data_IF_637208071970
#
_entry.id   IF_637208071970
#
_cell.length_a   1.000
_cell.length_b   1.000
_cell.length_c   1.000
_cell.angle_alpha   90.00
_cell.angle_beta   90.00
_cell.angle_gamma   90.00
#
_symmetry.space_group_name_H-M   'P 1'
#
loop_
_entity.id
_entity.type
_entity.pdbx_description
1 polymer ?
#
# COMPACT_ATOMS: atom_id res chain seq x y z
N UNK A 1 -9.96 9.15 19.74
CA UNK A 1 -9.16 9.50 18.55
C UNK A 1 -7.87 9.14 19.51
N UNK A 2 -6.71 8.67 18.70
CA UNK A 2 -5.66 8.84 19.14
C UNK A 2 -4.69 9.78 19.03
N UNK A 3 -3.57 9.96 19.49
CA UNK A 3 -2.51 11.09 19.38
C UNK A 3 -1.98 11.73 17.84
N UNK A 4 -2.06 10.44 17.19
CA UNK A 4 -1.61 10.33 16.02
C UNK A 4 -2.78 10.58 14.86
N UNK A 5 -3.34 9.59 14.96
CA UNK A 5 -4.63 9.17 14.16
C UNK A 5 -6.19 9.78 14.40
N UNK A 6 -6.63 10.97 13.41
CA UNK A 6 -8.11 11.16 14.00
C UNK A 6 -9.29 9.98 13.41
N UNK A 7 -9.78 9.50 14.22
CA UNK A 7 -10.91 8.03 14.30
C UNK A 7 -10.71 7.26 15.23
N UNK A 8 -12.05 6.30 14.95
CA UNK A 8 -12.70 5.40 15.69
C UNK A 8 -11.57 3.91 15.82
N UNK A 9 -11.05 3.60 16.84
CA UNK A 9 -10.02 2.33 16.87
C UNK A 9 -10.73 1.41 15.42
N UNK A 10 -11.97 0.98 15.42
CA UNK A 10 -12.58 0.47 14.52
C UNK A 10 -12.92 1.65 13.68
N UNK A 11 -12.94 1.99 12.06
CA UNK A 11 -12.36 0.93 11.18
C UNK A 11 -10.79 1.47 11.01
N UNK A 12 -10.86 2.66 11.48
CA UNK A 12 -9.45 3.10 11.35
C UNK A 12 -7.68 2.30 11.65
N UNK A 13 -7.85 1.56 12.86
CA UNK A 13 -6.77 0.58 13.20
C UNK A 13 -6.46 -0.32 12.14
N UNK A 14 -7.65 -0.82 11.69
CA UNK A 14 -7.75 -1.96 11.04
C UNK A 14 -7.01 -1.65 9.60
N UNK A 15 -7.37 -0.66 9.05
CA UNK A 15 -7.08 0.08 7.90
C UNK A 15 -5.31 0.17 8.04
N UNK A 16 -4.86 0.76 8.64
CA UNK A 16 -3.31 0.98 9.16
C UNK A 16 -2.75 -0.75 9.35
N UNK A 17 -3.03 -1.15 10.33
CA UNK A 17 -2.57 -3.24 9.93
C UNK A 17 -2.56 -3.85 9.06
N UNK A 18 -3.49 -3.25 8.56
CA UNK A 18 -4.18 -4.57 7.10
C UNK A 18 -3.37 -4.19 5.76
N UNK A 19 -2.58 -2.68 5.47
CA UNK A 19 -1.80 -2.65 4.59
C UNK A 19 -0.47 -3.40 5.00
N UNK A 20 0.14 -3.94 5.92
CA UNK A 20 1.07 -4.93 5.49
C UNK A 20 0.56 -6.43 5.78
N UNK A 21 -0.87 -7.00 6.17
CA UNK A 21 -1.37 -7.94 6.19
C UNK A 21 -1.59 -8.34 4.90
N UNK A 22 -2.77 -7.44 4.46
CA UNK A 22 -3.82 -7.70 2.92
C UNK A 22 -3.02 -6.76 1.97
N UNK A 23 -2.43 -6.20 1.43
CA UNK A 23 -1.91 -5.39 0.70
C UNK A 23 -2.58 -5.38 -0.88
N UNK A 24 -3.35 -4.74 -1.35
CA UNK A 24 -4.20 -4.54 -2.63
C UNK A 24 -2.81 -4.03 -3.26
N UNK A 25 -1.89 -3.10 -3.53
CA UNK A 25 -1.15 -2.64 -4.04
C UNK A 25 0.04 -4.08 -4.64
N UNK A 26 0.29 -5.03 -3.31
CA UNK A 26 0.86 -6.32 -3.43
C UNK A 26 -0.16 -6.64 -4.66
N UNK A 27 -1.07 -7.34 -4.55
CA UNK A 27 -2.45 -8.31 -5.59
C UNK A 27 -2.37 -7.02 -6.72
N UNK A 28 -2.13 -6.27 -7.32
CA UNK A 28 -2.09 -5.28 -8.32
C UNK A 28 -0.21 -5.74 -9.25
N UNK A 29 0.31 -5.15 -8.47
CA UNK A 29 1.77 -6.11 -8.77
C UNK A 29 1.47 -7.18 -9.05
N UNK A 30 1.18 -8.55 -8.19
CA UNK A 30 1.64 -9.55 -9.06
C UNK A 30 0.95 -9.89 -10.02
N UNK A 31 -0.59 -9.30 -10.21
CA UNK A 31 -1.52 -9.28 -11.67
C UNK A 31 -0.93 -8.80 -12.72
N UNK A 32 -0.48 -7.28 -12.45
CA UNK A 32 -0.16 -6.67 -13.09
C UNK A 32 1.30 -6.21 -14.30
N UNK A 33 2.11 -6.82 -13.60
CA UNK A 33 4.20 -6.86 -14.00
C UNK A 33 4.16 -8.18 -13.78
N UNK A 34 4.22 -8.73 -12.72
CA UNK A 34 4.93 -10.05 -12.24
C UNK A 34 4.39 -11.13 -13.40
N UNK A 35 3.37 -11.29 -14.41
CA UNK A 35 2.93 -12.42 -15.17
C UNK A 35 3.71 -12.07 -16.44
N UNK A 36 3.95 -10.52 -16.76
CA UNK A 36 4.37 -10.05 -18.01
C UNK A 36 6.00 -10.50 -18.17
N UNK A 37 6.59 -10.49 -16.69
CA UNK A 37 8.14 -10.64 -16.66
C UNK A 37 8.41 -11.85 -16.27
N UNK A 38 7.88 -12.64 -15.52
CA UNK A 38 8.10 -14.40 -14.99
C UNK A 38 8.02 -15.14 -16.40
N UNK A 39 9.33 -15.58 -16.60
CA UNK A 39 9.60 -16.60 -17.84
C UNK A 39 9.13 -17.74 -17.55
N UNK A 40 8.84 -18.27 -16.35
CA UNK A 40 8.23 -19.20 -16.17
C UNK A 40 7.69 -20.06 -14.78
N UNK A 41 6.72 -20.48 -15.00
CA UNK A 41 5.88 -20.35 -14.02
C UNK A 41 5.95 -20.97 -12.63
N UNK A 42 7.04 -22.00 -12.61
CA UNK A 42 7.65 -22.51 -11.59
C UNK A 42 8.75 -21.51 -10.87
N UNK A 43 9.09 -20.49 -11.19
CA UNK A 43 9.66 -19.34 -10.29
C UNK A 43 8.85 -18.63 -9.59
N UNK A 44 7.23 -18.46 -10.17
CA UNK A 44 6.52 -17.90 -8.97
C UNK A 44 6.25 -18.11 -7.80
N UNK A 45 6.50 -19.00 -7.28
CA UNK A 45 7.04 -19.90 -5.92
C UNK A 45 7.99 -18.85 -5.13
N UNK A 46 9.23 -19.10 -5.88
CA UNK A 46 10.64 -18.45 -5.22
C UNK A 46 9.95 -16.93 -5.33
N UNK A 47 9.84 -16.26 -6.46
CA UNK A 47 9.25 -14.63 -6.29
C UNK A 47 8.41 -14.51 -5.75
N UNK A 48 7.21 -14.96 -5.29
CA UNK A 48 6.16 -14.33 -4.66
C UNK A 48 6.35 -15.09 -3.06
N UNK A 49 6.64 -16.02 -2.90
CA UNK A 49 6.76 -15.86 -1.39
C UNK A 49 7.78 -15.60 -0.82
N UNK A 50 9.42 -16.23 -1.75
CA UNK A 50 9.85 -15.58 -1.08
C UNK A 50 10.26 -14.19 -0.96
N UNK A 51 9.82 -13.43 -1.75
CA UNK A 51 9.44 -12.02 -1.96
C UNK A 51 9.13 -11.39 -0.27
N UNK A 52 7.60 -12.07 -0.15
CA UNK A 52 6.97 -12.34 1.40
C UNK A 52 7.66 -11.96 2.05
N UNK A 53 8.78 -13.37 2.15
CA UNK A 53 9.11 -13.76 3.67
C UNK A 53 10.11 -12.57 3.97
N UNK A 54 10.88 -12.18 2.69
CA UNK A 54 12.04 -11.46 3.25
C UNK A 54 11.04 -9.58 3.74
N UNK A 55 9.70 -9.63 2.90
CA UNK A 55 9.22 -8.39 3.86
C UNK A 55 8.51 -8.62 4.81
N UNK A 56 8.32 -9.61 5.47
CA UNK A 56 7.90 -9.99 6.51
C UNK A 56 9.46 -9.77 7.73
N UNK A 57 10.51 -10.19 6.78
CA UNK A 57 11.45 -10.13 7.93
C UNK A 57 11.83 -8.78 8.21
N UNK A 58 12.12 -7.60 6.68
CA UNK A 58 11.74 -6.33 7.30
C UNK A 58 10.98 -5.53 8.62
N UNK A 59 9.84 -6.05 7.90
CA UNK A 59 8.66 -5.74 9.03
C UNK A 59 9.33 -6.30 10.01
N UNK A 60 9.82 -7.17 10.63
CA UNK A 60 10.11 -7.50 11.98
C UNK A 60 11.17 -6.63 12.30
N UNK A 61 12.23 -6.37 11.80
CA UNK A 61 13.34 -5.44 11.92
C UNK A 61 12.45 -4.15 12.42
N UNK A 62 11.71 -3.42 11.40
CA UNK A 62 11.00 -2.05 12.01
C UNK A 62 10.05 -2.25 13.25
N UNK A 63 9.77 -3.27 13.40
CA UNK A 63 8.84 -3.74 14.50
C UNK A 63 9.88 -3.67 15.90
N UNK A 64 11.21 -3.93 15.84
CA UNK A 64 11.86 -3.84 16.96
C UNK A 64 12.81 -2.77 16.93
N UNK A 65 12.94 -1.30 15.71
CA UNK A 65 13.31 -0.57 16.00
C UNK A 65 12.26 0.20 16.69
N UNK A 66 11.01 0.17 16.10
CA UNK A 66 9.78 1.12 17.27
C UNK A 66 9.59 0.75 18.43
N UNK A 67 9.92 -0.72 18.77
CA UNK A 67 9.43 -1.03 20.02
C UNK A 67 11.47 -0.29 21.37
N UNK A 68 12.11 -0.66 20.48
CA UNK A 68 13.09 0.45 21.26
C UNK A 68 13.08 1.76 21.73
N UNK A 69 12.44 2.53 20.53
CA UNK A 69 12.16 3.68 21.06
C UNK A 69 11.73 4.31 22.12
N UNK A 70 12.39 5.18 23.00
CA UNK A 70 11.14 6.03 23.89
C UNK A 70 10.20 6.74 23.28
N UNK A 71 8.97 5.71 23.88
CA UNK A 71 7.40 6.44 23.71
C UNK A 71 7.49 7.97 23.21
N UNK A 72 7.72 8.80 24.28
CA UNK A 72 7.80 9.91 24.34
C UNK A 72 8.48 10.82 22.77
N UNK A 73 9.49 10.50 22.82
CA UNK A 73 9.83 10.55 22.05
C UNK A 73 9.22 10.17 20.18
N UNK A 74 9.11 8.73 20.13
CA UNK A 74 8.05 8.49 19.17
C UNK A 74 6.98 9.32 18.99
N UNK A 75 6.36 9.71 19.99
CA UNK A 75 5.09 10.99 20.00
C UNK A 75 5.31 11.92 19.83
N UNK A 76 6.18 12.54 19.73
CA UNK A 76 6.64 13.66 19.35
C UNK A 76 7.24 13.62 17.85
N UNK A 77 7.51 12.67 17.38
CA UNK A 77 8.28 12.33 16.23
C UNK A 77 6.90 12.68 15.07
N UNK A 78 5.84 11.26 15.70
CA UNK A 78 4.91 10.75 14.87
C UNK A 78 3.80 11.39 14.55
N UNK A 79 3.44 12.57 15.86
CA UNK A 79 2.18 13.72 15.89
C UNK A 79 2.46 14.73 14.86
N UNK A 80 1.08 15.07 13.89
CA UNK A 80 1.39 15.77 13.37
C UNK A 80 1.52 17.23 14.02
N UNK A 81 2.40 18.44 12.99
CA UNK A 81 2.84 19.65 13.24
C UNK A 81 1.41 20.63 14.38
N UNK A 82 0.23 19.98 13.84
CA UNK A 82 -1.17 20.98 14.20
C UNK A 82 -1.09 20.31 15.84
N UNK A 83 -1.28 19.63 16.23
CA UNK A 83 -1.01 18.86 17.49
C UNK A 83 0.02 19.44 18.26
N UNK A 84 1.59 19.20 18.16
CA UNK A 84 2.76 19.32 18.66
C UNK A 84 3.47 21.08 18.54
N UNK A 85 2.65 21.56 17.60
CA UNK A 85 3.58 23.17 17.43
C UNK A 85 4.66 23.14 16.72
N UNK A 86 5.43 22.09 16.51
CA UNK A 86 6.55 22.27 15.69
C UNK A 86 7.65 22.73 16.70
N UNK A 87 7.77 23.26 18.10
CA UNK A 87 8.28 23.38 18.50
C UNK A 87 8.86 22.65 19.66
N UNK A 88 10.25 22.74 20.25
CA UNK A 88 10.54 21.21 21.35
C UNK A 88 9.87 21.46 22.33
N UNK A 89 9.24 22.74 23.32
CA UNK A 89 8.82 22.84 24.15
C UNK A 89 7.05 22.60 23.89
N UNK A 90 6.49 23.31 23.27
CA UNK A 90 4.66 22.79 22.89
C UNK A 90 4.72 21.39 22.19
N UNK A 91 5.59 20.72 22.03
CA UNK A 91 6.09 19.07 21.79
C UNK A 91 6.09 18.36 22.94
N UNK A 92 6.94 18.87 23.86
CA UNK A 92 7.00 17.89 25.30
C UNK A 92 5.54 18.62 26.07
N UNK A 93 5.52 19.63 26.04
CA UNK A 93 3.98 19.83 26.44
C UNK A 93 2.74 18.77 25.85
N UNK A 94 2.43 18.54 24.60
CA UNK A 94 1.84 18.11 23.90
C UNK A 94 1.83 16.18 24.52
N UNK A 95 3.06 16.15 24.47
CA UNK A 95 3.55 14.31 24.76
C UNK A 95 2.87 14.08 26.15
N UNK A 96 3.65 14.77 27.03
CA UNK A 96 3.54 14.77 28.45
C UNK A 96 2.04 14.84 28.70
N UNK A 97 1.24 15.55 28.20
CA UNK A 97 -0.45 15.41 28.58
C UNK A 97 -1.48 14.66 28.00
N UNK A 98 -0.38 13.27 27.03
CA UNK A 98 -0.97 12.13 26.75
C UNK A 98 -0.90 11.32 27.80
N UNK A 99 -0.13 11.42 29.29
CA UNK A 99 -0.29 10.61 30.56
C UNK A 99 0.36 9.32 30.07
N UNK A 100 1.49 9.40 29.58
CA UNK A 100 2.44 8.33 28.44
C UNK A 100 3.18 7.77 30.10
N UNK A 101 3.18 6.92 30.86
CA UNK A 101 3.76 6.12 31.62
C UNK A 101 5.22 6.11 31.51
N UNK A 102 6.17 6.76 32.35
CA UNK A 102 7.55 6.98 32.30
C UNK A 102 7.53 8.51 33.31
N UNK A 103 8.99 9.14 32.44
CA UNK A 103 9.13 10.24 32.89
C UNK A 103 9.09 11.27 31.98
N UNK A 104 8.29 12.36 32.16
CA UNK A 104 7.94 13.33 31.82
C UNK A 104 9.29 14.17 30.54
N UNK A 105 9.01 14.27 29.22
CA UNK A 105 9.61 14.67 27.94
C UNK A 105 10.42 16.28 28.38
N UNK A 106 11.78 16.04 28.53
CA UNK A 106 11.73 17.54 27.96
C UNK A 106 12.12 17.92 27.42
N UNK A 107 12.06 19.69 26.68
CA UNK A 107 12.43 19.86 25.46
C UNK A 107 13.52 19.76 25.20
N UNK A 108 14.97 19.97 26.03
CA UNK A 108 16.06 19.54 25.52
C UNK A 108 16.59 18.56 25.15
N UNK A 109 15.69 16.89 25.58
CA UNK A 109 15.66 15.64 25.18
C UNK A 109 15.23 15.67 23.72
N UNK A 110 14.37 16.47 23.20
CA UNK A 110 13.79 16.48 21.61
C UNK A 110 14.85 17.36 20.61
N UNK A 111 15.61 18.35 21.45
CA UNK A 111 17.14 18.99 20.59
C UNK A 111 18.38 18.12 20.69
N UNK A 112 18.64 17.60 21.81
CA UNK A 112 19.84 16.44 21.58
C UNK A 112 19.55 15.28 20.94
N UNK A 113 18.54 14.92 20.80
CA UNK A 113 17.94 13.53 20.12
C UNK A 113 18.15 14.29 18.62
N UNK A 114 17.65 15.04 18.24
CA UNK A 114 18.04 15.88 16.52
C UNK A 114 19.38 16.22 16.19
N UNK A 115 20.17 16.80 17.37
CA UNK A 115 21.58 16.89 17.15
C UNK A 115 22.45 15.51 16.66
N UNK A 116 21.80 14.56 17.33
CA UNK A 116 22.68 13.23 17.67
C UNK A 116 22.53 12.89 16.10
N UNK A 117 21.22 12.68 15.62
CA UNK A 117 21.29 12.59 14.25
C UNK A 117 21.57 13.24 13.11
N UNK A 118 22.24 14.77 13.18
CA UNK A 118 22.21 15.59 12.69
C UNK A 118 21.10 16.51 12.03
N UNK A 119 20.55 16.43 12.71
CA UNK A 119 18.81 17.04 11.81
C UNK A 119 18.62 18.02 12.54
N UNK A 120 17.87 18.71 12.22
CA UNK A 120 17.62 20.72 12.60
C UNK A 120 16.47 20.04 13.30
N UNK A 121 15.86 19.03 13.67
CA UNK A 121 14.52 18.77 14.25
C UNK A 121 13.90 17.21 14.08
N UNK A 122 13.47 16.46 14.67
CA UNK A 122 12.87 15.27 14.98
C UNK A 122 11.29 15.44 15.42
N UNK A 123 10.69 16.29 15.58
CA UNK A 123 9.64 17.06 15.78
C UNK A 123 8.39 16.95 14.66
N UNK A 124 7.46 15.82 14.51
CA UNK A 124 6.46 16.52 13.36
C UNK A 124 7.15 15.24 11.76
N UNK A 125 8.01 14.73 12.01
CA UNK A 125 8.50 14.13 11.23
C UNK A 125 7.88 12.57 10.75
N UNK A 126 6.32 12.63 10.39
CA UNK A 126 5.69 11.68 10.74
C UNK A 126 6.07 10.74 9.34
N UNK A 127 5.37 9.71 9.82
CA UNK A 127 6.12 8.58 8.91
C UNK A 127 6.80 7.24 9.37
N UNK A 128 6.80 6.39 8.15
CA UNK A 128 7.53 4.96 9.42
C UNK A 128 9.36 5.30 8.67
N UNK A 129 9.40 6.00 7.47
CA UNK A 129 11.11 6.11 7.55
C UNK A 129 11.73 7.22 8.59
N UNK A 130 11.73 8.11 8.87
CA UNK A 130 11.99 8.84 9.89
C UNK A 130 12.70 7.97 11.33
N UNK A 131 11.13 7.30 11.68
CA UNK A 131 11.30 6.15 12.65
C UNK A 131 12.22 5.13 12.67
N UNK A 132 11.96 4.68 10.97
CA UNK A 132 12.78 3.30 11.35
C UNK A 132 14.25 3.77 11.18
N UNK A 133 14.65 5.08 10.86
CA UNK A 133 16.06 5.43 10.87
C UNK A 133 16.29 5.79 12.35
N UNK A 134 15.75 6.42 12.74
CA UNK A 134 16.10 6.84 14.10
C UNK A 134 16.59 5.66 15.55
N UNK A 135 15.82 4.63 15.02
CA UNK A 135 15.55 3.14 15.60
C UNK A 135 17.08 2.21 15.58
N UNK A 136 16.81 2.49 14.01
CA UNK A 136 18.17 1.57 13.35
C UNK A 136 19.28 2.57 13.79
N UNK A 137 19.63 3.62 13.86
CA UNK A 137 21.01 4.60 14.08
C UNK A 137 21.17 4.38 15.23
N UNK A 138 19.94 4.14 16.40
CA UNK A 138 20.21 3.78 17.64
C UNK A 138 21.30 2.26 17.95
N UNK A 139 20.41 1.39 17.38
CA UNK A 139 21.06 -0.28 17.35
C UNK A 139 22.23 -0.22 16.85
N UNK A 140 22.64 0.39 15.33
CA UNK A 140 24.07 -0.18 14.86
C UNK A 140 25.28 1.06 15.80
N UNK A 141 24.58 1.73 16.23
CA UNK A 141 25.43 3.06 17.27
C UNK A 141 26.02 2.09 18.40
N UNK A 142 25.08 1.24 18.77
CA UNK A 142 25.18 0.58 20.04
C UNK A 142 26.46 -0.70 19.67
N UNK A 143 25.73 -1.37 18.42
CA UNK A 143 26.50 -2.68 18.09
C UNK A 143 28.04 -1.93 17.49
N UNK A 144 28.57 -0.89 16.92
CA UNK A 144 29.90 -0.24 16.47
C UNK A 144 30.33 0.20 17.59
N UNK A 145 29.88 0.98 18.60
CA UNK A 145 30.75 1.81 19.96
C UNK A 145 30.86 2.58 19.54
N UNK A 146 30.39 3.66 18.26
CA UNK A 146 30.76 4.81 17.93
C UNK A 146 29.47 6.13 17.99
N UNK A 147 29.53 6.59 18.97
CA UNK A 147 28.47 7.88 19.35
C UNK A 147 28.02 8.52 18.20
N UNK A 148 29.74 9.44 17.87
CA UNK A 148 29.97 10.24 16.56
C UNK A 148 29.33 9.56 15.55
N UNK A 149 28.74 8.62 14.95
CA UNK A 149 28.36 7.90 13.65
C UNK A 149 26.98 7.89 13.75
N UNK A 150 26.85 8.46 14.83
CA UNK A 150 24.59 7.97 14.65
C UNK A 150 24.14 8.56 13.40
N UNK A 151 24.62 9.76 13.21
CA UNK A 151 24.02 11.32 12.44
C UNK A 151 24.71 10.28 11.01
N UNK A 152 25.79 9.60 10.86
CA UNK A 152 26.09 8.52 9.64
C UNK A 152 25.05 7.57 9.30
N UNK A 153 24.42 6.95 10.57
CA UNK A 153 23.71 5.59 10.44
C UNK A 153 21.95 5.96 9.97
N UNK A 154 21.72 7.71 11.18
CA UNK A 154 20.77 7.46 10.31
C UNK A 154 20.34 8.05 8.70
N UNK A 155 21.28 8.91 8.19
CA UNK A 155 21.18 9.36 7.22
C UNK A 155 21.49 8.17 5.84
N UNK A 156 22.30 7.31 6.51
CA UNK A 156 22.21 5.58 5.63
C UNK A 156 21.03 5.14 5.91
N UNK A 157 20.46 5.21 6.65
CA UNK A 157 19.17 4.08 7.13
C UNK A 157 17.91 4.96 6.31
N UNK A 158 17.98 6.25 6.08
CA UNK A 158 17.00 7.27 5.26
C UNK A 158 17.18 7.06 4.08
N UNK A 159 18.66 6.90 3.39
CA UNK A 159 18.69 6.39 2.29
C UNK A 159 18.63 5.21 1.45
N UNK A 160 18.74 4.39 2.69
CA UNK A 160 18.07 2.95 2.51
C UNK A 160 16.72 3.23 2.28
N UNK A 161 16.21 3.54 2.77
CA UNK A 161 14.51 3.60 2.94
C UNK A 161 13.77 4.06 1.34
N UNK A 162 14.58 5.10 1.08
CA UNK A 162 14.12 6.10 -0.13
C UNK A 162 14.43 5.13 -1.67
N UNK A 163 15.34 4.38 -1.31
CA UNK A 163 15.84 3.83 -2.62
C UNK A 163 14.65 2.17 -2.30
N UNK A 164 13.99 1.79 -1.20
CA UNK A 164 13.15 0.80 -0.73
C UNK A 164 11.47 1.33 -1.84
N UNK A 165 11.76 2.67 -1.31
CA UNK A 165 10.38 3.56 -1.70
C UNK A 165 10.59 3.67 -3.14
N UNK A 166 11.79 3.93 -3.82
CA UNK A 166 11.82 4.68 -5.49
C UNK A 166 11.36 2.87 -6.22
N UNK A 167 11.90 2.00 -5.82
CA UNK A 167 11.72 0.44 -6.78
C UNK A 167 9.31 -0.14 -6.46
N UNK A 168 9.21 0.52 -5.54
CA UNK A 168 7.63 0.71 -4.92
C UNK A 168 6.93 1.59 -6.58
N UNK A 169 7.62 2.68 -6.29
CA UNK A 169 6.99 3.69 -7.33
C UNK A 169 7.53 3.22 -9.30
N UNK A 170 8.54 2.95 -9.06
CA UNK A 170 8.57 1.66 -10.52
C UNK A 170 7.56 0.97 -11.11
N UNK A 171 7.83 0.45 -10.00
CA UNK A 171 6.50 -1.07 -9.80
C UNK A 171 5.31 -0.43 -10.03
N UNK A 172 4.30 0.59 -9.15
CA UNK A 172 3.78 1.06 -9.47
C UNK A 172 3.18 1.87 -11.19
N UNK A 173 4.10 2.17 -11.17
CA UNK A 173 4.02 3.16 -12.32
C UNK A 173 3.73 2.00 -13.66
N UNK A 174 4.55 1.49 -13.58
CA UNK A 174 4.63 0.20 -14.70
C UNK A 174 3.48 -0.32 -14.75
N UNK A 175 2.72 -0.85 -13.60
CA UNK A 175 1.34 -1.38 -13.61
C UNK A 175 0.68 -0.34 -13.86
N UNK A 176 0.34 0.84 -13.82
CA UNK A 176 -0.39 1.66 -14.29
C UNK A 176 -0.10 1.95 -15.72
N UNK A 177 0.89 1.91 -15.99
CA UNK A 177 1.13 2.24 -17.75
C UNK A 177 0.24 0.90 -18.64
N UNK A 178 0.83 -0.37 -17.70
CA UNK A 178 -0.01 -1.56 -18.63
C UNK A 178 -1.53 -1.72 -18.26
N UNK A 179 -1.99 -1.04 -17.40
CA UNK A 179 -3.53 -1.00 -17.39
C UNK A 179 -4.08 0.09 -18.19
N UNK A 180 -3.78 1.49 -18.60
CA UNK A 180 -4.07 2.06 -19.08
C UNK A 180 -3.72 1.82 -20.40
N UNK A 181 -2.30 1.50 -20.90
CA UNK A 181 -2.18 0.99 -22.08
C UNK A 181 -3.64 -0.36 -22.84
N UNK A 182 -3.76 -1.26 -22.16
CA UNK A 182 -4.77 -2.27 -22.33
C UNK A 182 -6.25 -1.70 -22.17
N UNK A 183 -6.75 -0.64 -21.19
CA UNK A 183 -7.64 0.39 -21.73
C UNK A 183 -7.78 1.13 -22.17
N UNK A 184 -6.66 1.61 -22.90
CA UNK A 184 -6.94 2.46 -24.15
C UNK A 184 -7.02 1.95 -25.64
N UNK A 185 -6.12 0.27 -25.58
CA UNK A 185 -6.39 -0.64 -26.83
C UNK A 185 -7.96 -1.18 -26.97
N UNK A 186 -8.80 -0.99 -25.68
CA UNK A 186 -9.93 -1.26 -26.46
C UNK A 186 -11.05 0.03 -26.78
N UNK A 187 -10.72 0.85 -26.80
CA UNK A 187 -11.37 2.55 -27.59
C UNK A 187 -11.33 2.47 -28.35
N UNK A 188 -12.43 2.72 -29.44
CA UNK A 188 -12.57 2.59 -31.19
C UNK A 188 -11.46 3.55 -31.43
N UNK A 189 -10.31 3.19 -32.09
CA UNK A 189 -9.16 3.90 -32.83
C UNK A 189 -7.93 4.31 -32.18
N UNK A 190 -7.58 3.23 -31.21
CA UNK A 190 -6.89 3.20 -30.31
C UNK A 190 -6.39 2.08 -30.17
N UNK A 191 -6.43 0.82 -30.76
CA UNK A 191 -6.06 -0.47 -30.88
C UNK A 191 -4.96 -0.70 -30.80
N UNK A 192 -3.91 0.75 -31.26
CA UNK A 192 -2.39 0.57 -31.46
C UNK A 192 -1.43 0.77 -30.00
N UNK A 193 -2.34 1.14 -28.90
CA UNK A 193 -1.94 0.92 -27.67
C UNK A 193 -1.95 -0.66 -27.24
N UNK A 194 -2.28 -1.84 -28.01
CA UNK A 194 -2.49 -2.79 -27.88
C UNK A 194 -0.58 -3.77 -28.05
N UNK A 195 0.13 -3.22 -28.73
CA UNK A 195 1.07 -3.02 -29.70
C UNK A 195 2.17 -2.62 -28.52
N UNK A 196 3.05 -3.57 -27.91
CA UNK A 196 4.25 -3.36 -26.60
C UNK A 196 5.00 -2.76 -27.18
N UNK A 197 5.47 -3.06 -28.43
CA UNK A 197 6.52 -2.14 -29.32
C UNK A 197 6.58 -1.24 -29.39
N UNK A 198 4.99 -0.22 -29.61
CA UNK A 198 5.20 1.30 -30.44
C UNK A 198 5.36 2.21 -29.15
N UNK A 199 6.63 2.19 -29.13
CA UNK A 199 7.15 3.25 -28.47
C UNK A 199 7.10 4.58 -27.71
N UNK A 200 5.89 5.10 -28.78
CA UNK A 200 5.28 6.44 -28.90
C UNK A 200 4.06 6.55 -27.74
N UNK A 201 3.64 5.20 -28.10
CA UNK A 201 2.23 4.76 -26.84
C UNK A 201 2.44 4.34 -25.78
N UNK A 202 3.60 3.89 -25.34
CA UNK A 202 4.42 3.68 -24.31
C UNK A 202 4.89 5.21 -23.79
N UNK A 203 5.68 5.81 -24.21
CA UNK A 203 5.71 7.15 -23.78
C UNK A 203 4.67 7.86 -23.25
N UNK A 204 3.38 8.22 -24.26
CA UNK A 204 2.24 8.72 -24.46
C UNK A 204 1.58 7.96 -22.62
N UNK A 205 1.52 6.57 -22.10
CA UNK A 205 1.29 6.19 -21.46
C UNK A 205 1.96 6.55 -19.82
N UNK A 206 3.12 6.37 -20.03
CA UNK A 206 4.28 6.40 -19.32
C UNK A 206 4.04 8.12 -18.63
N UNK A 207 4.08 9.11 -19.34
CA UNK A 207 3.71 10.46 -19.57
C UNK A 207 2.69 10.95 -18.43
N UNK A 208 1.47 10.22 -19.14
CA UNK A 208 -0.09 10.59 -18.96
C UNK A 208 0.12 9.92 -17.14
N UNK A 209 0.53 8.78 -16.87
CA UNK A 209 0.55 7.83 -15.74
C UNK A 209 1.40 8.66 -14.48
N UNK A 210 2.60 9.54 -14.66
CA UNK A 210 3.42 10.10 -14.22
C UNK A 210 3.11 11.00 -13.76
N UNK A 211 1.85 12.34 -15.14
CA UNK A 211 1.24 13.35 -14.20
C UNK A 211 0.66 13.09 -14.02
N UNK A 212 -0.57 12.07 -13.53
CA UNK A 212 -1.85 11.81 -12.74
C UNK A 212 -1.30 11.43 -10.84
N UNK A 213 -0.01 10.63 -11.48
CA UNK A 213 -0.15 10.46 -9.40
C UNK A 213 0.87 11.59 -9.24
N UNK A 214 1.92 12.50 -9.97
CA UNK A 214 2.39 13.87 -9.83
C UNK A 214 2.32 14.79 -9.62
N UNK A 215 0.92 14.87 -10.37
CA UNK A 215 -0.39 15.94 -9.67
C UNK A 215 -1.24 15.46 -8.32
N UNK A 216 -1.30 13.92 -8.07
CA UNK A 216 -1.99 13.65 -6.59
C UNK A 216 -1.18 14.64 -5.69
N UNK A 217 0.21 14.10 -5.70
CA UNK A 217 1.36 14.42 -4.80
C UNK A 217 1.94 15.60 -4.29
N UNK A 218 1.53 16.31 -5.19
CA UNK A 218 1.85 17.64 -5.80
C UNK A 218 0.27 18.70 -4.23
N UNK A 219 -0.26 17.96 -5.32
CA UNK A 219 -2.05 18.59 -4.29
C UNK A 219 -1.95 17.82 -2.75
N UNK A 220 -1.25 16.47 -2.20
CA UNK A 220 -1.36 15.98 -0.88
C UNK A 220 -0.24 17.16 0.05
N UNK A 221 0.99 16.97 -0.82
CA UNK A 221 2.28 17.48 0.11
C UNK A 221 2.24 19.63 0.16
N UNK A 222 1.24 20.19 -0.49
CA UNK A 222 0.84 21.19 -1.04
C UNK A 222 -0.23 21.49 0.05
N UNK A 223 -0.72 20.47 0.62
CA UNK A 223 -2.05 20.59 1.34
C UNK A 223 -2.03 21.23 2.69
N UNK A 224 -2.62 22.51 3.07
CA UNK A 224 -2.42 23.10 4.66
C UNK A 224 -2.58 22.26 5.45
N UNK A 225 -3.48 21.14 5.56
CA UNK A 225 -3.73 20.33 6.64
C UNK A 225 -3.05 19.25 6.95
N UNK A 226 -1.24 18.85 6.22
CA UNK A 226 -0.19 18.47 5.98
C UNK A 226 -0.48 16.97 5.13
N UNK A 227 0.38 17.61 4.26
CA UNK A 227 -0.04 16.15 2.80
C UNK A 227 -0.11 14.58 3.44
N UNK A 228 1.17 14.22 4.61
CA UNK A 228 0.78 12.95 4.37
C UNK A 228 -0.55 12.54 5.40
N UNK A 229 -0.99 13.67 6.22
CA UNK A 229 -2.22 13.11 7.33
C UNK A 229 -3.46 12.97 6.28
N UNK A 230 -3.34 13.78 5.34
CA UNK A 230 -4.46 13.94 4.41
C UNK A 230 -4.93 12.65 3.10
N UNK A 231 -3.45 12.54 2.65
CA UNK A 231 -3.37 11.54 1.23
C UNK A 231 -3.42 9.96 2.00
N UNK A 232 -2.84 9.97 3.52
CA UNK A 232 -2.46 8.44 3.96
C UNK A 232 -4.15 7.50 4.17
N UNK A 233 -5.52 8.19 4.68
CA UNK A 233 -6.07 7.81 5.64
C UNK A 233 -6.94 7.18 3.66
N UNK A 234 -7.25 8.12 2.71
CA UNK A 234 -7.30 7.67 0.88
C UNK A 234 -6.75 6.42 0.93
N UNK A 235 -5.33 6.65 0.88
CA UNK A 235 -4.26 5.34 0.72
C UNK A 235 -4.69 4.50 1.03
N UNK A 236 -4.87 4.19 2.32
CA UNK A 236 -4.93 3.04 3.33
C UNK A 236 -6.26 1.92 2.51
N UNK A 237 -8.07 3.31 2.29
CA UNK A 237 -8.77 3.21 1.91
C UNK A 237 -8.53 1.94 0.61
N UNK A 238 -8.01 3.12 -0.16
CA UNK A 238 -7.73 2.35 -1.69
C UNK A 238 -6.71 0.97 -1.86
N UNK A 239 -6.29 0.79 -1.06
CA UNK A 239 -5.55 -0.14 -1.22
C UNK A 239 -6.23 -1.35 -0.49
N UNK A 240 -7.09 -1.26 0.73
CA UNK A 240 -7.46 -2.70 1.52
C UNK A 240 -8.75 -2.56 0.23
N UNK A 241 -9.05 -1.93 -0.50
CA UNK A 241 -10.62 -2.16 -1.51
C UNK A 241 -10.09 -2.89 -2.70
N UNK A 242 -8.64 -2.59 -3.20
CA UNK A 242 -8.15 -3.48 -4.29
C UNK A 242 -8.15 -4.88 -3.67
N UNK A 243 -7.59 -5.09 -2.40
CA UNK A 243 -6.96 -6.48 -1.82
C UNK A 243 -8.71 -7.20 -1.85
N UNK A 244 -9.27 -6.67 -1.86
CA UNK A 244 -11.15 -7.38 -1.89
C UNK A 244 -11.50 -7.31 -3.42
N UNK A 245 -10.91 -6.86 -4.27
CA UNK A 245 -11.11 -7.25 -5.65
C UNK A 245 -10.32 -8.49 -5.97
N UNK A 246 -9.02 -8.70 -5.11
CA UNK A 246 -8.20 -9.72 -5.40
C UNK A 246 -8.47 -10.83 -5.07
N UNK A 247 -9.16 -10.92 -3.42
CA UNK A 247 -9.67 -11.78 -2.82
C UNK A 247 -10.83 -12.64 -3.08
N UNK A 248 -11.37 -11.59 -4.15
CA UNK A 248 -12.65 -11.90 -5.05
C UNK A 248 -12.30 -12.32 -6.08
N UNK A 249 -11.25 -11.90 -6.95
CA UNK A 249 -11.04 -12.91 -7.78
C UNK A 249 -10.23 -14.26 -7.58
N UNK A 250 -9.78 -14.62 -6.35
CA UNK A 250 -9.03 -15.97 -5.72
C UNK A 250 -10.62 -16.73 -5.49
N UNK A 251 -11.01 -15.89 -4.69
CA UNK A 251 -12.67 -16.64 -4.45
C UNK A 251 -13.50 -17.22 -5.60
N UNK A 252 -13.61 -16.77 -6.65
CA UNK A 252 -14.17 -17.22 -8.00
C UNK A 252 -13.38 -18.33 -8.50
N UNK A 253 -11.70 -17.87 -8.62
CA UNK A 253 -10.71 -19.04 -9.15
C UNK A 253 -11.03 -20.49 -8.35
N UNK A 254 -11.20 -20.48 -7.59
CA UNK A 254 -11.41 -21.72 -6.54
C UNK A 254 -12.62 -22.17 -6.49
N UNK A 255 -13.85 -21.94 -6.68
CA UNK A 255 -15.08 -21.73 -6.98
C UNK A 255 -15.20 -22.44 -8.35
N UNK A 256 -14.35 -21.95 -9.44
CA UNK A 256 -14.65 -22.61 -10.52
C UNK A 256 -13.80 -23.86 -10.87
N UNK A 257 -12.82 -23.70 -10.24
CA UNK A 257 -11.84 -25.09 -10.19
C UNK A 257 -12.88 -26.09 -8.97
N UNK A 258 -14.10 -25.82 -8.42
CA UNK A 258 -14.67 -26.95 -7.54
C UNK A 258 -13.75 -27.28 -6.26
N UNK A 259 -12.92 -26.58 -6.08
CA UNK A 259 -12.34 -26.92 -4.70
C UNK A 259 -13.27 -26.00 -3.09
N UNK A 260 -14.04 -26.59 -3.42
CA UNK A 260 -15.25 -26.10 -2.52
C UNK A 260 -14.70 -26.14 -0.87
N UNK A 261 -14.09 -27.02 -0.61
CA UNK A 261 -14.14 -26.69 0.64
C UNK A 261 -12.67 -25.71 1.22
N UNK A 262 -12.35 -25.45 -0.09
CA UNK A 262 -11.14 -24.15 0.26
C UNK A 262 -11.51 -23.06 0.05
N UNK A 263 -12.78 -23.14 -0.10
CA UNK A 263 -13.22 -21.39 -0.53
C UNK A 263 -14.06 -20.71 0.98
N UNK A 264 -13.95 -21.44 2.00
CA UNK A 264 -13.49 -20.13 3.04
C UNK A 264 -12.23 -19.25 3.20
N UNK A 265 -11.21 -20.04 2.93
CA UNK A 265 -9.84 -19.48 3.05
C UNK A 265 -9.77 -17.96 2.58
N UNK A 266 -10.73 -17.53 1.02
CA UNK A 266 -10.43 -16.66 0.86
C UNK A 266 -11.60 -15.47 0.99
N UNK A 267 -13.02 -17.05 1.39
CA UNK A 267 -13.89 -15.69 1.68
C UNK A 267 -14.12 -15.42 2.93
N UNK A 268 -13.36 -15.36 4.16
CA UNK A 268 -13.14 -14.90 5.36
C UNK A 268 -12.75 -13.84 5.51
N UNK A 269 -11.42 -13.50 5.04
CA UNK A 269 -10.39 -12.09 5.38
C UNK A 269 -11.32 -11.47 4.08
N UNK A 270 -11.90 -11.83 3.10
CA UNK A 270 -12.60 -10.94 2.19
C UNK A 270 -13.88 -10.42 2.74
N UNK A 271 -14.68 -11.12 3.38
CA UNK A 271 -15.60 -10.79 4.35
C UNK A 271 -15.13 -9.60 5.71
N UNK A 272 -14.40 -9.61 5.79
CA UNK A 272 -13.51 -9.09 7.39
C UNK A 272 -13.48 -7.78 6.48
N UNK A 273 -12.34 -7.61 5.02
CA UNK A 273 -11.92 -6.17 4.78
C UNK A 273 -12.76 -5.67 3.98
N UNK A 274 -13.70 -6.19 3.94
CA UNK A 274 -15.52 -5.40 2.71
C UNK A 274 -16.11 -4.73 3.62
N UNK A 275 -16.47 -5.51 5.20
CA UNK A 275 -16.90 -4.47 6.45
C UNK A 275 -16.24 -3.29 6.75
N UNK A 276 -14.75 -3.68 7.14
CA UNK A 276 -13.38 -2.53 7.76
C UNK A 276 -13.45 -1.76 6.42
N UNK A 277 -13.17 -1.76 5.11
CA UNK A 277 -12.94 -0.95 4.63
C UNK A 277 -14.32 0.22 4.52
N UNK A 278 -15.46 -1.12 3.99
CA UNK A 278 -16.47 0.02 3.96
C UNK A 278 -17.06 1.07 4.73
N UNK A 279 -16.68 0.20 6.26
CA UNK A 279 -17.57 1.36 7.30
C UNK A 279 -16.09 2.56 7.38
N UNK A 280 -15.11 2.37 7.41
CA UNK A 280 -14.18 3.56 7.37
C UNK A 280 -14.39 4.32 5.64
N UNK A 281 -14.63 3.78 4.62
CA UNK A 281 -15.09 4.53 3.41
C UNK A 281 -16.31 5.44 3.84
N UNK A 282 -16.97 4.80 4.65
CA UNK A 282 -18.61 5.76 5.34
C UNK A 282 -18.18 6.94 5.80
N UNK A 283 -17.21 6.60 7.00
CA UNK A 283 -17.13 7.52 8.28
C UNK A 283 -16.26 8.90 7.13
N UNK A 284 -15.30 8.48 6.77
CA UNK A 284 -14.67 8.97 5.49
C UNK A 284 -15.40 10.45 5.07
N UNK A 285 -16.11 9.98 4.12
CA UNK A 285 -17.30 10.72 3.23
C UNK A 285 -18.20 11.49 4.11
N UNK A 286 -19.01 10.58 5.27
CA UNK A 286 -20.40 11.05 5.85
C UNK A 286 -19.88 11.58 6.78
N UNK A 287 -18.74 11.20 8.14
CA UNK A 287 -18.73 11.87 9.83
C UNK A 287 -19.10 13.11 9.65
N UNK A 288 -20.22 13.38 10.53
CA UNK A 288 -20.18 15.08 10.78
C UNK A 288 -19.00 15.45 11.39
N UNK A 289 -17.84 14.95 12.18
CA UNK A 289 -17.33 15.15 12.91
C UNK A 289 -15.90 15.75 11.39
N UNK A 290 -14.74 17.56 11.09
CA UNK A 290 -14.59 17.75 10.63
C UNK A 290 -13.20 17.16 10.51
N UNK A 291 -13.04 16.21 11.61
CA UNK A 291 -11.37 15.93 11.78
C UNK A 291 -11.51 14.49 10.96
N UNK A 292 -12.82 13.85 10.68
CA UNK A 292 -12.32 12.41 9.78
C UNK A 292 -13.25 12.66 8.69
N UNK A 293 -14.63 13.66 8.59
CA UNK A 293 -15.19 13.30 7.35
C UNK A 293 -15.14 14.50 6.43
N UNK A 294 -14.79 13.70 5.22
CA UNK A 294 -14.71 15.24 4.05
C UNK A 294 -15.24 15.78 4.04
N UNK A 295 -16.57 15.93 3.58
CA UNK A 295 -17.61 16.97 3.65
C UNK A 295 -18.11 17.66 4.60
N UNK A 296 -17.89 17.15 5.79
CA UNK A 296 -17.91 18.16 6.66
C UNK A 296 -16.32 18.83 7.22
N UNK A 297 -15.64 17.97 6.65
CA UNK A 297 -14.46 19.16 6.70
C UNK A 297 -14.42 20.33 5.36
N UNK A 298 -14.96 19.98 4.46
CA UNK A 298 -14.89 20.91 3.16
C UNK A 298 -16.19 21.72 3.43
N UNK A 299 -17.28 21.93 4.06
CA UNK A 299 -18.58 22.71 4.45
C UNK A 299 -18.17 24.17 5.34
N UNK A 300 -16.88 23.15 6.22
CA UNK A 300 -16.62 23.99 7.49
C UNK A 300 -14.98 25.04 6.58
N UNK A 301 -14.65 24.77 5.69
CA UNK A 301 -13.48 25.88 5.15
C UNK A 301 -14.81 26.30 3.89
N UNK A 302 -15.26 26.14 3.54
CA UNK A 302 -16.49 26.98 2.54
C UNK A 302 -16.66 27.79 3.33
N UNK A 303 -17.59 27.64 4.31
CA UNK A 303 -18.00 28.87 5.56
C UNK A 303 -16.99 29.95 5.88
N UNK A 304 -15.93 29.69 6.05
CA UNK A 304 -15.01 30.01 6.38
C UNK A 304 -14.29 30.66 5.53
N UNK A 305 -14.10 30.89 4.20
CA UNK A 305 -14.03 31.23 2.68
C UNK A 305 -15.20 32.17 2.72
N UNK A 306 -16.63 31.85 2.96
CA UNK A 306 -17.75 32.62 2.89
C UNK A 306 -17.89 33.73 3.92
N UNK A 307 -17.32 33.66 4.86
CA UNK A 307 -17.25 34.92 5.87
C UNK A 307 -16.01 35.78 5.03
N UNK A 308 -14.78 35.40 4.28
CA UNK A 308 -14.18 36.37 4.06
C UNK A 308 -12.88 35.89 4.69
N UNK A 309 -12.53 35.10 5.97
CA UNK A 309 -11.62 34.62 6.80
C UNK A 309 -10.18 34.57 6.10
N UNK A 310 -9.19 35.34 6.21
CA UNK A 310 -7.60 35.28 5.66
C UNK A 310 -7.17 34.46 5.89
N UNK A 311 -7.31 33.63 7.37
CA UNK A 311 -6.59 32.74 7.93
C UNK A 311 -8.04 31.40 8.75
N UNK A 312 -7.38 30.54 8.69
CA UNK A 312 -8.86 29.46 8.88
C UNK A 312 -7.70 28.30 9.48
N UNK A 313 -7.44 27.95 11.16
CA UNK A 313 -6.71 26.48 11.43
C UNK A 313 -5.76 26.36 10.76
N UNK A 314 -4.77 25.80 10.16
CA UNK A 314 -3.57 25.52 9.64
C UNK A 314 -3.85 26.45 8.24
N UNK A 315 -4.65 26.69 7.60
CA UNK A 315 -4.47 27.34 6.63
C UNK A 315 -4.33 29.12 6.96
N UNK A 316 -2.92 29.46 5.96
CA UNK A 316 -2.55 31.02 6.33
C UNK A 316 -2.82 32.15 5.62
N UNK A 317 -3.69 31.73 4.34
CA UNK A 317 -4.25 32.33 3.59
C UNK A 317 -5.38 31.85 2.69
N UNK A 318 -6.42 33.36 2.18
CA UNK A 318 -7.64 32.49 1.28
C UNK A 318 -7.51 31.40 0.44
N UNK A 319 -6.22 31.70 -0.11
CA UNK A 319 -5.80 30.49 -1.72
C UNK A 319 -5.61 29.30 -0.24
N UNK A 320 -4.81 29.22 0.07
CA UNK A 320 -4.85 28.00 0.98
C UNK A 320 -6.64 26.67 1.61
N UNK A 321 -7.07 28.24 2.44
CA UNK A 321 -8.72 27.68 2.72
C UNK A 321 -9.41 26.93 1.44
N UNK A 322 -9.21 28.01 -0.20
CA UNK A 322 -9.65 27.67 -1.12
C UNK A 322 -8.64 25.90 -1.88
N UNK A 323 -7.70 25.98 -1.79
CA UNK A 323 -7.22 24.90 -1.68
C UNK A 323 -7.85 23.14 -1.01
N UNK A 324 -7.91 23.42 0.39
CA UNK A 324 -8.62 22.87 1.10
C UNK A 324 -9.81 22.06 0.70
N UNK A 325 -10.91 23.59 0.44
CA UNK A 325 -11.88 23.16 -0.19
C UNK A 325 -12.41 22.13 -1.18
N UNK A 326 -11.47 22.52 -2.32
CA UNK A 326 -11.25 21.46 -3.40
C UNK A 326 -10.48 20.34 -2.94
N UNK A 327 -9.70 20.35 -2.56
CA UNK A 327 -8.66 18.67 -2.49
C UNK A 327 -10.02 17.92 -1.45
N UNK A 328 -10.64 18.50 -0.75
CA UNK A 328 -11.66 17.56 0.40
C UNK A 328 -12.53 17.12 -0.70
N UNK A 329 -12.97 18.13 -1.34
CA UNK A 329 -14.33 17.37 -2.62
C UNK A 329 -13.66 16.61 -3.18
N UNK A 330 -12.48 16.52 -3.68
CA UNK A 330 -11.98 15.81 -4.66
C UNK A 330 -11.52 14.56 -3.92
N UNK A 331 -11.10 14.37 -2.88
CA UNK A 331 -11.19 13.15 -1.78
C UNK A 331 -12.11 12.47 -1.28
N UNK A 332 -13.34 13.08 -1.17
CA UNK A 332 -14.50 12.71 -0.71
C UNK A 332 -15.53 11.95 -2.28
N UNK A 333 -15.51 12.92 -3.29
CA UNK A 333 -15.35 12.22 -4.72
C UNK A 333 -15.25 10.79 -5.25
N UNK A 334 -13.30 10.74 -5.05
CA UNK A 334 -12.61 9.95 -5.45
C UNK A 334 -12.85 8.23 -4.28
N UNK A 335 -13.43 8.38 -2.93
CA UNK A 335 -13.53 7.92 -1.78
C UNK A 335 -15.18 6.92 -2.36
N UNK A 336 -15.98 7.93 -3.07
CA UNK A 336 -17.21 7.44 -3.23
C UNK A 336 -17.27 6.30 -4.77
N UNK A 337 -16.43 6.85 -5.78
CA UNK A 337 -15.99 6.26 -6.81
C UNK A 337 -15.42 4.59 -6.48
N UNK A 338 -14.18 4.92 -6.07
CA UNK A 338 -13.34 3.43 -5.80
C UNK A 338 -14.95 2.66 -4.89
N UNK A 339 -15.33 2.86 -3.59
CA UNK A 339 -16.23 2.40 -3.40
C UNK A 339 -17.63 1.50 -3.96
N UNK A 340 -17.89 2.43 -5.10
CA UNK A 340 -19.08 1.97 -5.57
C UNK A 340 -18.54 1.18 -6.66
N UNK A 341 -17.20 1.00 -7.53
CA UNK A 341 -16.41 0.40 -8.40
C UNK A 341 -16.31 -0.88 -7.71
N UNK A 342 -15.54 -1.06 -6.57
CA UNK A 342 -15.31 -2.37 -5.56
C UNK A 342 -16.79 -3.23 -4.99
N UNK A 343 -17.62 -2.83 -5.13
CA UNK A 343 -19.12 -3.31 -4.47
C UNK A 343 -19.88 -4.04 -5.86
N UNK A 344 -19.30 -3.01 -7.32
CA UNK A 344 -19.41 -3.27 -8.30
C UNK A 344 -18.79 -4.94 -8.75
N UNK A 345 -17.61 -4.83 -8.29
CA UNK A 345 -16.90 -6.23 -8.61
C UNK A 345 -17.12 -6.91 -7.89
N UNK A 346 -17.39 -6.93 -6.72
CA UNK A 346 -17.54 -7.81 -5.94
C UNK A 346 -19.02 -8.70 -5.65
N UNK A 347 -20.01 -7.77 -6.56
CA UNK A 347 -21.10 -8.52 -7.20
C UNK A 347 -20.87 -9.23 -8.03
N UNK A 348 -19.98 -8.78 -9.17
CA UNK A 348 -19.97 -9.67 -10.42
C UNK A 348 -18.90 -10.77 -9.86
N UNK A 349 -18.28 -10.71 -9.15
CA UNK A 349 -18.00 -11.81 -8.57
C UNK A 349 -18.39 -13.30 -7.88
N UNK A 350 -19.62 -12.67 -6.83
CA UNK A 350 -20.63 -13.32 -6.34
C UNK A 350 -21.39 -13.52 -7.30
N UNK A 351 -21.63 -12.95 -8.73
CA UNK A 351 -22.56 -13.36 -10.50
C UNK A 351 -21.78 -14.44 -10.48
N UNK A 352 -20.61 -14.77 -10.55
CA UNK A 352 -19.55 -15.36 -11.17
C UNK A 352 -19.44 -16.86 -10.54
N UNK A 353 -19.24 -16.61 -9.31
CA UNK A 353 -19.51 -17.79 -8.63
C UNK A 353 -20.54 -18.71 -8.42
N UNK A 354 -21.95 -17.94 -8.80
CA UNK A 354 -23.50 -18.29 -8.91
C UNK A 354 -23.16 -19.45 -10.20
N UNK A 355 -22.78 -18.37 -11.16
CA UNK A 355 -22.62 -19.70 -12.29
C UNK A 355 -21.99 -20.59 -12.71
N UNK A 356 -21.24 -20.74 -12.03
CA UNK A 356 -19.72 -21.78 -11.47
C UNK A 356 -20.41 -22.79 -11.34
N UNK A 357 -21.28 -22.39 -10.23
CA UNK A 357 -21.83 -23.50 -9.05
C UNK A 357 -23.05 -24.22 -9.85
N UNK A 358 -23.93 -23.46 -10.57
CA UNK A 358 -25.07 -24.44 -11.27
C UNK A 358 -24.37 -25.02 -12.35
N UNK A 359 -23.81 -24.12 -13.34
CA UNK A 359 -23.06 -24.91 -14.75
C UNK A 359 -22.58 -26.45 -13.92
N UNK A 360 -21.84 -26.44 -12.76
CA UNK A 360 -21.32 -27.75 -11.58
C UNK A 360 -22.70 -28.28 -11.74
N UNK A 361 -23.43 -28.38 -11.34
CA UNK A 361 -24.58 -29.17 -11.12
C UNK A 361 -25.43 -29.57 -12.04
N UNK A 362 -25.22 -28.78 -13.21
CA UNK A 362 -25.80 -29.28 -14.38
C UNK A 362 -25.31 -30.17 -15.15
N UNK A 363 -23.82 -30.34 -15.19
CA UNK A 363 -22.92 -31.67 -15.58
C UNK A 363 -21.98 -30.70 -16.77
N UNK A 364 -22.15 -29.45 -17.19
CA UNK A 364 -21.53 -28.56 -17.91
C UNK A 364 -19.75 -28.73 -17.53
N UNK A 365 -19.24 -28.46 -18.28
CA UNK A 365 -17.93 -28.31 -18.08
C UNK A 365 -17.07 -27.10 -18.37
N UNK A 366 -16.95 -26.56 -16.52
CA UNK A 366 -15.97 -25.00 -16.96
C UNK A 366 -14.82 -25.40 -17.14
N UNK A 367 -14.25 -25.04 -18.62
CA UNK A 367 -13.86 -24.46 -19.63
C UNK A 367 -12.35 -23.58 -18.90
N UNK A 368 -11.80 -24.54 -17.92
CA UNK A 368 -10.57 -23.79 -17.95
C UNK A 368 -9.08 -23.81 -18.63
N UNK A 369 -8.71 -23.29 -19.44
CA UNK A 369 -8.14 -23.54 -20.62
C UNK A 369 -6.39 -23.20 -19.52
N UNK A 370 -6.13 -24.47 -19.20
CA UNK A 370 -4.47 -24.29 -18.74
C UNK A 370 -3.57 -24.15 -19.43
N UNK A 371 -2.52 -23.73 -19.73
CA UNK A 371 -1.24 -24.06 -20.29
C UNK A 371 -0.37 -24.98 -19.75
N UNK A 372 0.59 -26.04 -20.68
CA UNK A 372 1.35 -27.15 -20.24
C UNK A 372 2.35 -26.33 -19.33
N UNK A 373 2.62 -27.26 -17.97
CA UNK A 373 3.41 -26.62 -16.97
C UNK A 373 4.97 -27.17 -17.72
N UNK A 374 5.71 -25.67 -17.37
CA UNK A 374 7.04 -25.59 -18.04
C UNK A 374 7.83 -25.76 -16.58
N UNK A 375 8.81 -27.06 -16.64
CA UNK A 375 9.87 -26.90 -14.95
C UNK A 375 10.96 -25.88 -15.45
N UNK A 376 11.42 -25.25 -14.10
CA UNK A 376 12.63 -24.73 -14.33
C UNK A 376 14.13 -26.09 -13.80
N UNK A 377 15.08 -25.58 -13.95
CA UNK A 377 15.83 -26.96 -13.83
C UNK A 377 16.78 -25.93 -12.41
N UNK A 378 16.54 -24.79 -11.85
CA UNK A 378 17.03 -24.34 -10.84
C UNK A 378 15.91 -24.08 -9.74
N UNK A 379 14.87 -23.79 -9.84
CA UNK A 379 13.81 -23.62 -8.60
C UNK A 379 12.73 -25.03 -9.01
N UNK A 380 11.78 -24.93 -8.31
CA UNK A 380 10.45 -25.44 -8.51
C UNK A 380 10.15 -25.98 -10.20
N UNK A 381 9.73 -27.36 -10.00
CA UNK A 381 9.68 -28.37 -9.61
C UNK A 381 10.49 -29.21 -9.15
N UNK A 382 12.06 -29.40 -10.01
CA UNK A 382 12.74 -30.12 -10.17
C UNK A 382 14.24 -29.62 -9.48
N UNK A 383 13.96 -27.80 -9.02
CA UNK A 383 15.26 -27.27 -8.58
C UNK A 383 15.32 -27.37 -6.53
N UNK A 384 16.50 -26.54 -6.49
CA UNK A 384 16.27 -26.34 -4.63
C UNK A 384 14.59 -25.86 -4.20
N UNK A 385 14.44 -26.62 -3.10
CA UNK A 385 13.23 -26.01 -2.39
C UNK A 385 11.78 -27.04 -3.47
N UNK A 386 11.90 -27.81 -4.29
CA UNK A 386 10.54 -28.19 -4.84
C UNK A 386 10.35 -29.29 -3.97
N UNK A 387 8.71 -29.31 -3.33
CA UNK A 387 7.70 -30.39 -2.95
C UNK A 387 7.78 -31.95 -3.57
N UNK A 388 8.01 -32.80 -2.84
CA UNK A 388 7.24 -33.94 -3.28
C UNK A 388 6.17 -33.55 -4.60
N UNK A 389 4.72 -32.99 -4.05
CA UNK A 389 3.92 -33.01 -5.51
C UNK A 389 4.70 -32.19 -6.52
N UNK A 390 5.37 -31.36 -6.68
CA UNK A 390 6.05 -30.87 -7.52
C UNK A 390 7.53 -31.42 -8.46
N UNK A 391 7.99 -32.57 -7.64
CA UNK A 391 8.98 -33.57 -8.34
C UNK A 391 8.34 -34.49 -8.64
N UNK A 392 6.83 -34.79 -8.47
CA UNK A 392 5.92 -35.99 -9.35
C UNK A 392 5.03 -34.98 -10.50
N UNK A 393 5.03 -34.12 -10.33
CA UNK A 393 4.37 -33.48 -11.65
C UNK A 393 5.26 -32.70 -12.38
N UNK A 394 7.08 -32.50 -12.08
CA UNK A 394 8.26 -32.50 -13.06
C UNK A 394 8.14 -34.08 -14.01
N UNK A 395 7.75 -34.91 -13.47
CA UNK A 395 8.38 -36.01 -13.60
C UNK A 395 7.18 -36.61 -15.04
N UNK A 396 6.22 -36.55 -14.42
CA UNK A 396 4.85 -36.93 -15.62
C UNK A 396 5.30 -35.87 -16.94
N UNK A 397 5.22 -34.60 -16.79
CA UNK A 397 5.43 -33.88 -17.96
C UNK A 397 6.83 -34.38 -18.61
N UNK A 398 7.75 -34.61 -17.69
CA UNK A 398 9.15 -34.89 -18.30
C UNK A 398 9.05 -36.32 -19.59
N UNK A 399 8.17 -37.07 -19.06
CA UNK A 399 7.46 -38.18 -19.69
C UNK A 399 5.99 -37.91 -21.12
N UNK A 400 5.49 -37.22 -20.69
CA UNK A 400 4.33 -36.51 -21.35
C UNK A 400 4.30 -35.81 -22.30
N UNK A 401 5.78 -34.72 -22.79
CA UNK A 401 5.94 -33.99 -23.13
C UNK A 401 6.87 -33.99 -24.60
N UNK A 402 6.39 -33.75 -25.69
CA UNK A 402 7.21 -34.10 -27.06
C UNK A 402 8.53 -33.82 -27.21
N UNK A 403 9.48 -35.28 -28.25
CA UNK A 403 10.89 -34.62 -28.03
C UNK A 403 11.48 -33.77 -28.02
N UNK A 404 10.93 -32.92 -28.66
CA UNK A 404 11.56 -31.71 -29.28
C UNK A 404 11.83 -30.20 -28.32
N UNK A 405 10.46 -30.67 -27.18
CA UNK A 405 10.58 -29.62 -26.15
C UNK A 405 11.44 -30.59 -24.89
N UNK A 406 11.70 -31.67 -24.15
CA UNK A 406 12.39 -32.36 -23.56
C UNK A 406 13.73 -32.24 -23.72
N UNK A 407 14.54 -31.84 -25.10
CA UNK A 407 15.78 -31.36 -25.55
C UNK A 407 16.33 -29.78 -25.31
N UNK A 408 15.42 -28.86 -25.41
CA UNK A 408 15.04 -26.87 -25.19
C UNK A 408 15.79 -27.04 -23.76
N UNK A 409 15.17 -27.91 -22.60
CA UNK A 409 15.47 -27.77 -21.57
C UNK A 409 16.25 -28.19 -20.20
N UNK A 410 17.05 -29.24 -21.53
CA UNK A 410 18.23 -29.92 -20.88
C UNK A 410 19.61 -29.09 -20.71
N UNK A 411 19.48 -27.74 -21.52
CA UNK A 411 20.57 -27.22 -21.56
C UNK A 411 20.71 -25.13 -20.96
N UNK A 412 20.06 -25.33 -20.26
CA UNK A 412 19.66 -23.93 -19.66
C UNK A 412 19.67 -24.29 -17.91
#
# INVERSE_FOLDING_TARGET
>A
NGPVFAGNLFPFLFITIACGALSGFHALISSGTTPKLVEKETQMRVIGYGGMLMESFVAIMALITAVILDRHVYFAMNAPASMTGGKPESAAEFVNSLGLPGSNLMPEQLTSAAAAVGEHTIISRTGGAPTLAFGMSHILTDIFGHPEMQSFWYHFAIMFEALFILTTVDAGTRVARFMMTDTLANVPGLARFKDPTWTVGNWISTIAVCALWGAILLMGVTDPLGGINVLFPLFGIANQLLAAIALSLVLVVVVKKGMYKWAWIPAIPLFWDVIVTMTASWEKVFSSNPSIGYWAQHNRFKEAAAQGLTTFKSAKSPAEIDAVVRNTAIQGVLSILFAVLVLIVIAAAAVACYKAIVARQRGEEITTSEEPFSPSAFFAPSGLGATSIEKSVAQVWATEAPPTERTAHAHH
#
